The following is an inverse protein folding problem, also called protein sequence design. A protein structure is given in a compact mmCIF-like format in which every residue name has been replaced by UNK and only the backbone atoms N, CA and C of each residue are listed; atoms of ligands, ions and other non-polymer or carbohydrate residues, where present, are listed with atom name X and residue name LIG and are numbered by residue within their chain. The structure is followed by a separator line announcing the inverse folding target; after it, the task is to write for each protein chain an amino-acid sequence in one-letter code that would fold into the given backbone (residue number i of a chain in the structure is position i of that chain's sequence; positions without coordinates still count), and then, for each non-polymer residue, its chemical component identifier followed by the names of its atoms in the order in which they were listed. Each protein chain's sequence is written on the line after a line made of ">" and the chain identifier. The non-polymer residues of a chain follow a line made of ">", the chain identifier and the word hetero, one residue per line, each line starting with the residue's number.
data_IF_952948633320
#
_entry.id   IF_952948633320
#
_cell.length_a   1.000
_cell.length_b   1.000
_cell.length_c   1.000
_cell.angle_alpha   90.00
_cell.angle_beta   90.00
_cell.angle_gamma   90.00
#
_symmetry.space_group_name_H-M   'P 1'
#
loop_
_entity.id
_entity.type
_entity.pdbx_description
1 polymer ?
#
# COMPACT_ATOMS: atom_id res chain seq x y z
N UNK A 1 11.93 -16.55 4.82
CA UNK A 1 11.92 -15.12 5.85
C UNK A 1 10.84 -14.24 5.32
N UNK A 2 9.97 -14.26 6.40
CA UNK A 2 8.75 -13.39 5.88
C UNK A 2 9.07 -11.83 6.50
N UNK A 3 9.27 -11.39 5.63
CA UNK A 3 9.24 -9.69 5.78
C UNK A 3 7.84 -9.24 5.91
N UNK A 4 7.07 -8.67 7.14
CA UNK A 4 5.98 -8.41 6.85
C UNK A 4 5.48 -7.48 8.02
N UNK A 5 4.11 -7.28 7.65
CA UNK A 5 3.75 -6.36 9.34
C UNK A 5 1.89 -7.43 9.31
N UNK A 6 1.56 -6.80 10.40
CA UNK A 6 0.29 -6.99 11.12
C UNK A 6 -0.77 -6.31 10.40
N UNK A 7 -1.86 -6.94 9.77
CA UNK A 7 -3.15 -5.77 9.50
C UNK A 7 -3.13 -5.18 9.86
N UNK A 8 -3.26 -4.87 11.24
CA UNK A 8 -3.12 -3.79 12.74
C UNK A 8 -1.99 -2.72 11.96
N UNK A 9 -0.68 -2.88 12.44
CA UNK A 9 0.05 -2.41 11.86
C UNK A 9 0.41 -2.09 10.51
N UNK A 10 0.01 -2.52 9.80
CA UNK A 10 -0.49 -1.66 8.21
C UNK A 10 -1.45 -0.15 8.29
N UNK A 11 -2.47 -0.89 8.91
CA UNK A 11 -3.62 0.14 9.04
C UNK A 11 -2.91 1.36 9.97
N UNK A 12 -2.45 1.04 10.90
CA UNK A 12 -2.21 2.01 11.58
C UNK A 12 -0.90 3.04 10.95
N UNK A 13 -0.14 2.73 10.27
CA UNK A 13 0.69 3.75 9.52
C UNK A 13 -0.45 4.74 8.72
N UNK A 14 -1.45 4.10 8.21
CA UNK A 14 -2.33 4.86 6.96
C UNK A 14 -2.83 6.10 8.78
N UNK A 15 -3.72 5.49 9.67
CA UNK A 15 -3.89 6.63 10.60
C UNK A 15 -3.42 7.33 11.25
N UNK A 16 -2.47 6.49 11.57
CA UNK A 16 -0.77 7.41 12.86
C UNK A 16 -0.20 8.32 11.86
N UNK A 17 0.29 7.52 10.84
CA UNK A 17 1.63 8.61 10.10
C UNK A 17 1.25 9.29 9.09
N UNK A 18 0.40 8.89 8.38
CA UNK A 18 -0.19 9.67 6.68
C UNK A 18 -1.40 10.27 7.36
N UNK A 19 -2.10 9.89 8.60
CA UNK A 19 -3.44 11.13 9.06
C UNK A 19 -4.19 11.06 8.13
N UNK A 20 -4.68 9.39 7.88
CA UNK A 20 -5.80 9.29 6.96
C UNK A 20 -6.91 9.29 8.09
N UNK A 21 -8.19 10.19 7.97
CA UNK A 21 -9.09 9.71 8.43
C UNK A 21 -9.77 8.77 8.47
N UNK A 22 -9.55 7.65 9.03
CA UNK A 22 -9.85 6.28 8.82
C UNK A 22 -10.94 5.71 10.29
N UNK A 23 -11.64 5.31 10.19
CA UNK A 23 -12.91 4.79 11.03
C UNK A 23 -12.73 3.24 11.40
N UNK A 24 -12.33 3.10 12.66
CA UNK A 24 -12.10 1.80 12.81
C UNK A 24 -13.81 1.25 12.71
N UNK A 25 -14.13 0.12 11.95
CA UNK A 25 -15.61 -0.58 12.48
C UNK A 25 -15.48 -1.84 12.12
N UNK A 26 -16.36 -2.72 12.91
CA UNK A 26 -16.71 -4.42 12.47
C UNK A 26 -15.90 -4.57 11.45
N UNK A 27 -15.63 -6.01 11.40
CA UNK A 27 -14.77 -6.54 9.65
C UNK A 27 -16.39 -6.36 8.99
N UNK A 28 -17.47 -6.93 9.21
CA UNK A 28 -18.56 -7.49 8.17
C UNK A 28 -19.50 -6.14 8.22
N UNK A 29 -19.31 -5.45 9.05
CA UNK A 29 -19.95 -3.68 8.55
C UNK A 29 -18.72 -3.28 7.04
N UNK A 30 -17.49 -3.66 7.41
CA UNK A 30 -16.85 -3.02 6.60
C UNK A 30 -17.18 -3.55 4.58
N UNK A 31 -16.71 -4.89 5.24
CA UNK A 31 -16.94 -6.03 3.90
C UNK A 31 -18.15 -5.25 3.34
N UNK A 32 -19.50 -5.41 4.05
CA UNK A 32 -21.00 -5.05 3.06
C UNK A 32 -20.61 -3.68 2.82
N UNK A 33 -20.29 -2.22 3.58
CA UNK A 33 -20.04 -1.49 2.94
C UNK A 33 -19.45 -1.22 2.05
N UNK A 34 -17.90 -2.22 1.80
CA UNK A 34 -17.50 -2.42 0.51
C UNK A 34 -18.37 -2.58 -0.61
N UNK A 35 -19.14 -3.99 -0.43
CA UNK A 35 -19.65 -4.68 -1.37
C UNK A 35 -20.71 -3.74 -2.03
N UNK A 36 -21.25 -3.03 -1.36
CA UNK A 36 -22.04 -1.84 -1.62
C UNK A 36 -21.76 -0.59 -2.46
N UNK A 37 -20.63 -0.32 -2.05
CA UNK A 37 -19.83 0.89 -3.02
C UNK A 37 -19.13 0.09 -4.12
N UNK A 38 -18.69 -0.79 -4.26
CA UNK A 38 -18.23 -1.62 -5.72
C UNK A 38 -19.78 -1.94 -6.29
N UNK A 39 -20.80 -2.63 -5.71
CA UNK A 39 -21.87 -2.55 -6.93
C UNK A 39 -23.11 -1.53 -6.99
N UNK A 40 -22.99 -0.22 -6.81
CA UNK A 40 -23.06 1.06 -6.86
C UNK A 40 -22.33 1.76 -7.74
N UNK A 41 -20.71 1.83 -7.75
CA UNK A 41 -20.44 2.24 -9.46
C UNK A 41 -20.05 1.25 -10.41
N UNK A 42 -20.42 0.04 -10.08
CA UNK A 42 -20.34 -1.39 -10.88
C UNK A 42 -18.39 -1.26 -11.78
N UNK A 43 -18.68 -1.06 -12.98
CA UNK A 43 -17.09 -1.63 -13.67
C UNK A 43 -16.31 0.01 -13.82
N UNK A 44 -16.87 1.52 -13.17
CA UNK A 44 -16.41 2.36 -12.50
C UNK A 44 -15.39 2.15 -11.25
N UNK A 45 -15.92 1.51 -10.53
CA UNK A 45 -14.95 0.95 -9.06
C UNK A 45 -13.76 0.25 -9.48
N UNK A 46 -12.77 0.87 -8.54
CA UNK A 46 -10.95 0.14 -8.76
C UNK A 46 -10.94 -1.08 -8.54
N UNK A 47 -11.60 -1.97 -7.85
CA UNK A 47 -12.02 -3.21 -6.97
C UNK A 47 -13.14 -3.95 -7.80
N UNK A 48 -14.00 -3.47 -8.89
CA UNK A 48 -14.56 -3.97 -9.43
C UNK A 48 -14.07 -5.38 -10.08
N UNK A 49 -12.54 -5.17 -10.73
CA UNK A 49 -12.25 -6.22 -11.72
C UNK A 49 -11.77 -7.55 -10.93
N UNK A 50 -11.49 -7.15 -9.50
CA UNK A 50 -11.19 -7.67 -8.32
C UNK A 50 -12.17 -8.20 -7.44
N UNK A 51 -13.31 -8.08 -7.81
CA UNK A 51 -14.40 -8.33 -6.64
C UNK A 51 -14.24 -10.10 -6.19
N UNK A 52 -14.45 -10.82 -7.34
CA UNK A 52 -14.19 -12.36 -7.23
C UNK A 52 -13.26 -12.67 -5.82
N UNK A 53 -11.73 -12.34 -6.68
CA UNK A 53 -10.69 -12.32 -5.43
C UNK A 53 -11.53 -11.87 -4.29
N UNK A 54 -11.83 -10.52 -3.82
CA UNK A 54 -12.06 -9.73 -2.63
C UNK A 54 -12.53 -10.54 -1.99
N UNK A 55 -13.95 -11.05 -2.49
CA UNK A 55 -15.00 -12.07 -1.70
C UNK A 55 -14.63 -13.42 -1.61
N UNK A 56 -13.52 -13.97 -1.64
CA UNK A 56 -12.84 -15.27 -1.33
C UNK A 56 -11.69 -14.97 -0.45
N UNK A 57 -11.49 -13.90 -0.30
CA UNK A 57 -10.80 -13.59 1.26
C UNK A 57 -11.53 -13.06 1.82
N UNK A 58 -12.67 -13.26 1.64
CA UNK A 58 -13.71 -12.30 3.08
C UNK A 58 -13.19 -10.82 3.24
N UNK A 59 -12.31 -9.97 2.29
CA UNK A 59 -11.81 -8.99 2.60
C UNK A 59 -10.86 -8.69 2.98
N UNK A 60 -9.77 -9.66 3.72
CA UNK A 60 -8.88 -9.91 4.67
C UNK A 60 -7.47 -9.78 3.99
N UNK A 61 -7.06 -8.68 3.96
CA UNK A 61 -5.42 -8.94 3.67
C UNK A 61 -4.49 -9.71 3.83
N UNK A 62 -3.87 -10.12 3.73
CA UNK A 62 -3.12 -10.94 4.27
C UNK A 62 -3.27 -12.60 4.23
N UNK A 63 -2.06 -13.32 4.74
CA UNK A 63 -2.86 -14.82 5.18
C UNK A 63 -3.49 -15.05 6.94
N UNK A 64 -3.81 -15.64 7.07
CA UNK A 64 -4.55 -15.74 8.58
C UNK A 64 -3.35 -15.84 9.36
N UNK A 65 -3.79 -15.85 10.78
CA UNK A 65 -2.49 -15.76 11.55
C UNK A 65 -1.67 -17.35 11.35
N UNK A 66 -0.83 -16.65 10.83
CA UNK A 66 1.00 -18.10 10.74
C UNK A 66 1.54 -17.74 12.46
N UNK A 67 1.06 -18.88 12.83
CA UNK A 67 1.64 -19.79 14.44
C UNK A 67 3.39 -19.42 14.02
N UNK A 68 4.20 -18.19 15.01
CA UNK A 68 5.21 -18.44 14.98
C UNK A 68 6.06 -17.32 13.32
N UNK A 69 5.16 -16.80 12.82
CA UNK A 69 5.76 -15.88 11.85
C UNK A 69 6.41 -14.51 12.35
N UNK A 70 5.22 -13.81 13.55
CA UNK A 70 5.56 -12.80 14.36
C UNK A 70 6.91 -12.60 15.00
N UNK A 71 7.47 -13.76 15.76
CA UNK A 71 8.57 -14.05 16.10
C UNK A 71 9.44 -14.03 15.21
N UNK A 72 9.55 -14.15 14.03
CA UNK A 72 10.72 -14.26 13.18
C UNK A 72 11.13 -13.16 12.68
N UNK A 73 10.39 -12.01 12.57
CA UNK A 73 10.55 -10.52 12.20
C UNK A 73 11.46 -9.68 13.00
N UNK A 74 12.85 -9.83 12.23
CA UNK A 74 13.01 -8.57 13.28
C UNK A 74 12.76 -7.16 13.47
N UNK A 75 12.86 -6.42 14.54
CA UNK A 75 12.61 -4.39 14.64
C UNK A 75 13.09 -4.23 13.10
N UNK A 76 14.30 -4.19 12.63
CA UNK A 76 14.83 -3.94 11.51
C UNK A 76 14.39 -3.89 10.38
N UNK A 77 13.85 -5.17 10.12
CA UNK A 77 13.09 -5.46 8.86
C UNK A 77 11.10 -4.98 8.67
N UNK A 78 10.99 -4.91 10.20
CA UNK A 78 9.45 -4.31 10.18
C UNK A 78 9.60 -2.56 9.81
N UNK A 79 11.00 -2.02 10.65
CA UNK A 79 11.03 -0.47 10.47
C UNK A 79 11.39 -0.44 9.23
N UNK A 80 11.99 -1.11 7.91
CA UNK A 80 11.93 -0.86 6.67
C UNK A 80 10.99 -1.34 5.75
N UNK A 81 10.26 -2.13 6.33
CA UNK A 81 8.88 -2.68 5.59
C UNK A 81 7.73 -1.00 5.53
N UNK A 82 8.05 -0.44 6.95
CA UNK A 82 7.00 0.84 7.22
C UNK A 82 7.45 1.74 6.36
N UNK A 83 8.65 1.54 6.19
CA UNK A 83 9.09 2.75 5.40
C UNK A 83 8.92 2.64 4.23
N UNK A 84 9.31 1.19 3.37
CA UNK A 84 8.49 1.39 2.25
C UNK A 84 6.88 1.72 1.87
N UNK A 85 6.11 0.97 2.97
CA UNK A 85 4.76 1.39 2.51
C UNK A 85 4.58 3.36 3.25
N UNK A 86 5.11 3.76 3.39
CA UNK A 86 5.28 5.24 3.33
C UNK A 86 5.40 5.62 1.63
N UNK A 87 6.32 5.42 1.48
CA UNK A 87 7.26 5.81 0.23
C UNK A 87 6.27 5.40 -0.84
N UNK A 88 5.25 4.43 -0.75
CA UNK A 88 5.04 3.78 -1.84
C UNK A 88 3.42 4.52 -1.88
N UNK A 89 2.78 4.61 -0.29
CA UNK A 89 1.39 5.56 -0.57
C UNK A 89 1.65 7.10 -1.13
N UNK A 90 2.92 7.60 -0.28
CA UNK A 90 3.08 8.84 -1.20
C UNK A 90 3.56 8.88 -2.96
N UNK A 91 3.91 8.01 -3.35
CA UNK A 91 3.94 7.88 -4.87
C UNK A 91 2.48 7.78 -5.25
N UNK A 92 1.90 7.10 -4.68
CA UNK A 92 0.54 6.69 -4.97
C UNK A 92 -0.55 7.97 -4.94
N UNK A 93 -0.06 8.61 -3.98
CA UNK A 93 -0.83 10.08 -3.98
C UNK A 93 -0.49 11.06 -5.14
N UNK A 94 1.34 10.97 -5.15
CA UNK A 94 1.70 11.88 -6.38
C UNK A 94 1.32 11.80 -7.71
N UNK A 95 1.26 10.65 -7.55
CA UNK A 95 0.31 9.96 -8.70
C UNK A 95 -0.65 10.17 -9.42
N UNK A 96 -1.63 10.29 -8.18
CA UNK A 96 -3.36 10.67 -8.51
C UNK A 96 -3.98 9.47 -8.21
N UNK A 97 -3.23 8.16 -8.10
CA UNK A 97 -3.96 7.00 -7.93
C UNK A 97 -4.78 6.98 -6.73
N UNK A 98 -4.24 7.13 -5.81
CA UNK A 98 -4.68 7.59 -4.53
C UNK A 98 -5.14 9.09 -3.59
N UNK A 99 -6.20 9.14 -2.85
CA UNK A 99 -6.71 10.66 -2.77
C UNK A 99 -5.12 10.99 -1.97
N UNK A 100 -5.14 12.16 -0.93
CA UNK A 100 -3.66 12.63 -0.22
C UNK A 100 -4.94 12.35 1.16
N UNK A 101 -4.25 12.66 2.73
CA UNK A 101 -5.48 12.82 3.55
C UNK A 101 -6.25 13.14 3.64
N UNK A 102 -6.93 14.80 2.90
CA UNK A 102 -7.75 15.68 2.44
C UNK A 102 -8.92 14.93 1.78
N UNK A 103 -8.27 14.13 1.38
CA UNK A 103 -9.60 13.01 0.52
C UNK A 103 -9.73 13.87 -1.24
N UNK A 104 -8.65 15.06 -1.51
CA UNK A 104 -8.34 15.09 -2.67
C UNK A 104 -7.31 14.35 -3.34
N UNK A 105 -7.63 13.89 -4.82
CA UNK A 105 -7.23 13.07 -5.75
C UNK A 105 -6.33 14.28 -6.70
N UNK A 106 -4.65 14.45 -6.62
CA UNK A 106 -4.17 14.81 -7.62
C UNK A 106 -4.10 14.69 -9.00
N UNK A 107 -4.28 15.63 -10.09
CA UNK A 107 -4.51 15.57 -11.31
C UNK A 107 -3.40 14.59 -11.90
N UNK A 108 -3.89 13.30 -12.28
CA UNK A 108 -2.93 12.54 -12.66
C UNK A 108 -2.15 13.07 -13.75
N UNK A 109 -0.48 13.26 -13.54
CA UNK A 109 0.41 14.06 -14.60
C UNK A 109 1.71 12.87 -14.67
N UNK A 110 0.92 11.98 -16.09
CA UNK A 110 1.75 10.86 -16.07
C UNK A 110 3.49 10.70 -16.96
N UNK A 111 3.76 12.57 -17.09
CA UNK A 111 5.16 12.90 -16.88
C UNK A 111 5.73 12.53 -15.66
N UNK A 112 5.18 12.97 -14.16
CA UNK A 112 5.90 12.80 -12.75
C UNK A 112 6.09 11.71 -12.73
N UNK A 113 5.14 10.61 -13.07
CA UNK A 113 5.76 9.35 -12.48
C UNK A 113 6.57 8.19 -13.45
N UNK A 114 6.87 8.87 -14.31
CA UNK A 114 8.26 8.15 -15.24
C UNK A 114 9.19 8.89 -14.91
N UNK A 115 9.36 9.82 -14.93
CA UNK A 115 10.44 10.62 -14.61
C UNK A 115 11.34 10.48 -13.83
N UNK A 116 10.77 9.51 -12.41
CA UNK A 116 11.88 9.40 -11.13
C UNK A 116 12.64 8.04 -11.80
N UNK A 117 12.03 7.30 -12.63
CA UNK A 117 12.96 5.78 -13.25
C UNK A 117 14.37 6.05 -14.25
N UNK A 118 14.34 7.38 -14.59
CA UNK A 118 15.84 8.00 -15.59
C UNK A 118 16.72 7.43 -14.40
N UNK A 119 16.65 8.22 -13.25
CA UNK A 119 17.73 8.57 -12.47
C UNK A 119 18.23 7.14 -11.76
N UNK A 120 18.17 6.34 -11.24
CA UNK A 120 18.31 4.70 -10.52
C UNK A 120 19.12 3.79 -11.52
N UNK A 121 18.98 4.04 -12.63
CA UNK A 121 19.86 3.30 -13.57
C UNK A 121 21.52 4.18 -13.25
N UNK A 122 21.45 5.35 -13.31
CA UNK A 122 22.63 6.11 -13.81
C UNK A 122 23.50 6.48 -12.07
N UNK A 123 22.82 5.67 -11.20
CA UNK A 123 23.49 5.60 -9.97
C UNK A 123 23.68 4.47 -9.70
N UNK A 124 23.38 3.73 -10.40
CA UNK A 124 24.32 2.02 -9.95
C UNK A 124 25.12 2.22 -11.10
N UNK A 125 24.94 2.66 -12.27
CA UNK A 125 25.93 2.82 -13.51
C UNK A 125 27.23 3.58 -12.81
N UNK A 126 27.34 4.20 -11.47
CA UNK A 126 28.44 5.59 -10.78
C UNK A 126 29.01 4.28 -9.73
N UNK A 127 28.14 3.85 -9.30
CA UNK A 127 28.33 2.71 -7.93
C UNK A 127 29.29 1.32 -8.53
N UNK A 128 28.73 0.74 -9.92
CA UNK A 128 29.44 -0.05 -10.66
C UNK A 128 31.30 0.38 -11.49
N UNK A 129 31.31 1.50 -11.37
CA UNK A 129 32.61 2.44 -12.06
C UNK A 129 33.18 2.90 -10.69
N UNK A 130 32.95 2.88 -9.69
CA UNK A 130 33.82 3.17 -8.76
C UNK A 130 34.46 2.30 -7.60
N UNK A 131 34.56 0.82 -8.31
CA UNK A 131 35.00 -0.67 -7.22
C UNK A 131 36.15 -1.49 -8.11
N UNK A 132 36.76 -0.20 -8.77
CA UNK A 132 37.82 -1.55 -9.57
C UNK A 132 39.06 0.05 -9.74
N UNK A 133 39.80 0.27 -8.24
CA UNK A 133 41.07 0.38 -8.21
C UNK A 133 41.67 -0.43 -7.52
#
# INVERSE_FOLDING_TARGET
>A
MLDGLTEHEFWDIFHRELRYPLQIVPHETWLETMRRSIQKKGNAHPLWPVTPLFDSMHGSLGQGPMLGASEMISPSQKMHVKATIRRNVQFLVDAGYVANQTGQKMKYVAEKAFQRTENVWNDVKRLTVNGVS
#
